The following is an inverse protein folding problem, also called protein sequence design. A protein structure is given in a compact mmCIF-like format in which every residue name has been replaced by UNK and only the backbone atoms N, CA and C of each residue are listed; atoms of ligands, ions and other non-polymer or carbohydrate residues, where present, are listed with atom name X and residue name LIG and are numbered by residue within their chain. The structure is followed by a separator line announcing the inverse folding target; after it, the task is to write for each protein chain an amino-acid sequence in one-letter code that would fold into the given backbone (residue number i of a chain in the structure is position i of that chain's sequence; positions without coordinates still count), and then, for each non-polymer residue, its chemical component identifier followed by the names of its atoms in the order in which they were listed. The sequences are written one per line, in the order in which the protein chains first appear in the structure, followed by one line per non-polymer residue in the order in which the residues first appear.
data_IF_063263992147
#
_entry.id   IF_063263992147
#
_cell.length_a   1.000
_cell.length_b   1.000
_cell.length_c   1.000
_cell.angle_alpha   90.00
_cell.angle_beta   90.00
_cell.angle_gamma   90.00
#
_symmetry.space_group_name_H-M   'P 1'
#
loop_
_entity.id
_entity.type
_entity.pdbx_description
1 polymer ?
#
# COMPACT_ATOMS: atom_id res chain seq x y z
N UNK A 1 25.22 3.00 -89.00
CA UNK A 1 25.87 3.79 -88.09
C UNK A 1 25.10 4.82 -87.76
N UNK A 2 24.35 5.67 -88.29
CA UNK A 2 23.69 6.89 -88.23
C UNK A 2 22.58 6.82 -87.07
N UNK A 3 21.47 5.95 -87.83
CA UNK A 3 20.44 5.65 -86.71
C UNK A 3 20.63 5.49 -85.33
N UNK A 4 21.96 4.15 -84.61
CA UNK A 4 21.99 4.36 -83.55
C UNK A 4 22.56 5.48 -82.81
N UNK A 5 23.08 6.51 -83.91
CA UNK A 5 23.83 8.00 -83.34
C UNK A 5 22.72 8.26 -82.50
N UNK A 6 21.57 8.84 -83.68
CA UNK A 6 20.65 9.21 -83.19
C UNK A 6 19.73 9.46 -82.27
N UNK A 7 19.68 7.58 -82.15
CA UNK A 7 19.03 7.10 -80.97
C UNK A 7 19.68 7.67 -79.77
N UNK A 8 20.80 7.23 -79.77
CA UNK A 8 21.64 7.81 -78.20
C UNK A 8 21.98 9.54 -78.27
N UNK A 9 21.81 9.88 -79.16
CA UNK A 9 21.19 11.29 -78.98
C UNK A 9 19.60 11.78 -78.20
N UNK A 10 18.89 11.53 -78.99
CA UNK A 10 17.42 11.37 -77.83
C UNK A 10 17.44 11.08 -76.79
N UNK A 11 17.92 9.41 -76.55
CA UNK A 11 18.68 8.92 -74.61
C UNK A 11 19.20 10.19 -74.41
N UNK A 12 19.97 10.74 -74.59
CA UNK A 12 20.70 11.77 -74.09
C UNK A 12 20.32 13.08 -73.61
N UNK A 13 19.18 13.46 -74.75
CA UNK A 13 18.58 14.60 -74.82
C UNK A 13 17.41 14.54 -73.70
N UNK A 14 16.52 13.30 -73.94
CA UNK A 14 15.55 12.78 -72.84
C UNK A 14 16.04 12.73 -70.84
N UNK A 15 17.58 12.48 -70.80
CA UNK A 15 17.90 12.37 -69.88
C UNK A 15 18.77 13.77 -69.10
N UNK A 16 19.01 14.53 -70.09
CA UNK A 16 19.27 15.96 -69.77
C UNK A 16 18.22 16.76 -69.47
N UNK A 17 16.84 16.38 -70.21
CA UNK A 17 15.43 16.86 -69.92
C UNK A 17 14.91 16.37 -67.90
N UNK A 18 14.98 15.18 -67.99
CA UNK A 18 14.91 14.61 -67.00
C UNK A 18 15.35 15.20 -65.55
N UNK A 19 16.85 15.34 -65.96
CA UNK A 19 18.09 16.40 -64.91
C UNK A 19 17.31 17.37 -64.54
N UNK A 20 17.10 17.98 -65.41
CA UNK A 20 16.66 19.48 -65.45
C UNK A 20 15.53 19.79 -64.79
N UNK A 21 14.36 18.78 -64.84
CA UNK A 21 12.93 18.94 -64.37
C UNK A 21 13.06 18.29 -62.81
N UNK A 22 14.48 17.88 -62.35
CA UNK A 22 14.69 17.60 -60.93
C UNK A 22 15.33 19.07 -60.70
N UNK A 23 14.65 20.02 -60.36
CA UNK A 23 15.17 21.08 -59.53
C UNK A 23 15.66 21.46 -57.95
N UNK A 24 16.90 20.21 -57.78
CA UNK A 24 17.35 20.02 -56.35
C UNK A 24 18.85 20.11 -57.01
N UNK A 25 19.54 20.93 -56.35
CA UNK A 25 21.25 20.98 -56.04
C UNK A 25 21.41 19.48 -55.69
N UNK A 26 22.42 18.67 -56.21
CA UNK A 26 22.20 17.18 -56.03
C UNK A 26 24.12 17.72 -55.68
N UNK A 27 23.59 17.68 -54.02
CA UNK A 27 24.53 17.98 -52.67
C UNK A 27 25.12 16.83 -53.35
N UNK A 28 27.03 17.50 -54.55
CA UNK A 28 27.86 16.70 -53.66
C UNK A 28 28.19 16.31 -52.77
N UNK A 29 27.77 15.18 -52.19
CA UNK A 29 28.24 14.08 -51.23
C UNK A 29 29.60 13.54 -51.59
N UNK A 30 30.87 13.91 -51.05
CA UNK A 30 32.02 14.08 -51.34
C UNK A 30 32.50 12.66 -51.20
N UNK A 31 31.62 11.57 -51.47
CA UNK A 31 31.54 10.21 -51.59
C UNK A 31 31.58 9.35 -52.98
N UNK A 32 32.37 8.89 -53.53
CA UNK A 32 32.22 7.79 -54.31
C UNK A 32 30.98 7.14 -54.41
N UNK A 33 30.37 6.93 -55.46
CA UNK A 33 29.00 6.23 -55.94
C UNK A 33 29.39 4.78 -54.97
N UNK A 34 30.53 3.82 -55.42
CA UNK A 34 31.00 2.85 -54.45
C UNK A 34 30.78 3.06 -53.14
N UNK A 35 31.50 3.61 -52.71
CA UNK A 35 31.41 4.42 -50.98
C UNK A 35 30.15 4.52 -50.71
N UNK A 36 28.90 5.44 -51.13
CA UNK A 36 27.50 5.38 -50.62
C UNK A 36 26.87 3.90 -50.87
N UNK A 37 27.14 2.98 -51.37
CA UNK A 37 26.77 1.48 -51.91
C UNK A 37 27.70 1.22 -50.61
N UNK A 38 28.88 0.91 -50.17
CA UNK A 38 29.14 0.46 -49.16
C UNK A 38 28.24 0.79 -47.27
N UNK A 39 28.51 1.97 -47.35
CA UNK A 39 27.73 2.84 -46.91
C UNK A 39 26.63 2.25 -46.15
N UNK A 40 25.70 2.13 -47.83
CA UNK A 40 24.13 1.67 -47.20
C UNK A 40 23.99 0.09 -46.94
N UNK A 41 24.90 -0.61 -47.50
CA UNK A 41 25.01 -1.73 -47.35
C UNK A 41 25.08 -2.53 -45.62
N UNK A 42 25.82 -1.36 -45.35
CA UNK A 42 26.36 -1.26 -43.93
C UNK A 42 24.84 -1.21 -43.07
N UNK A 43 24.60 -0.07 -42.76
CA UNK A 43 23.10 0.35 -42.40
C UNK A 43 22.01 -0.32 -42.76
N UNK A 44 21.71 -0.60 -43.94
CA UNK A 44 21.04 -2.18 -44.54
C UNK A 44 21.25 -3.73 -43.58
N UNK A 45 22.37 -4.00 -43.44
CA UNK A 45 22.94 -5.13 -42.40
C UNK A 45 22.56 -4.80 -40.68
N UNK A 46 22.81 -3.49 -40.52
CA UNK A 46 22.67 -3.17 -39.23
C UNK A 46 21.02 -2.95 -38.71
N UNK A 47 20.21 -2.52 -39.56
CA UNK A 47 19.08 -2.55 -39.17
C UNK A 47 18.45 -3.80 -39.61
N UNK A 48 18.65 -4.94 -40.43
CA UNK A 48 18.40 -6.45 -40.43
C UNK A 48 19.02 -6.89 -39.01
N UNK A 49 20.16 -6.90 -38.45
CA UNK A 49 20.36 -7.50 -37.21
C UNK A 49 19.40 -6.81 -36.18
N UNK A 50 18.36 -5.76 -36.05
CA UNK A 50 17.78 -5.26 -35.19
C UNK A 50 16.43 -6.11 -35.42
N UNK A 51 16.13 -6.85 -36.03
CA UNK A 51 14.84 -7.66 -36.59
C UNK A 51 13.94 -6.46 -36.69
N UNK A 52 12.58 -7.19 -37.16
CA UNK A 52 11.73 -6.33 -37.56
C UNK A 52 10.96 -5.24 -36.79
N UNK A 53 10.61 -4.56 -37.38
CA UNK A 53 10.06 -3.52 -35.79
C UNK A 53 9.15 -3.51 -35.36
N UNK A 54 8.44 -3.72 -34.38
CA UNK A 54 7.80 -4.30 -33.42
C UNK A 54 6.63 -3.06 -33.43
N UNK A 55 5.48 -3.38 -34.37
CA UNK A 55 4.27 -2.04 -35.04
C UNK A 55 3.46 -2.63 -33.67
N UNK A 56 3.41 -2.89 -32.56
CA UNK A 56 2.82 -3.47 -31.16
C UNK A 56 3.25 -3.09 -30.22
N UNK A 57 4.71 -2.32 -30.52
CA UNK A 57 5.19 -1.63 -29.51
C UNK A 57 4.90 -1.06 -28.58
N UNK A 58 3.96 0.28 -29.28
CA UNK A 58 3.40 1.33 -28.97
C UNK A 58 1.98 1.14 -27.84
N UNK A 59 1.22 0.01 -28.77
CA UNK A 59 -0.03 -0.04 -27.91
C UNK A 59 0.19 -1.04 -27.06
N UNK A 60 1.45 -2.07 -26.84
CA UNK A 60 1.90 -2.59 -25.61
C UNK A 60 2.15 -1.78 -24.43
N UNK A 61 3.48 -0.83 -24.87
CA UNK A 61 3.55 0.28 -23.98
C UNK A 61 2.78 0.55 -23.07
N UNK A 62 1.39 1.21 -24.04
CA UNK A 62 0.37 2.28 -23.00
C UNK A 62 -0.09 1.29 -22.60
N UNK A 63 -0.69 0.51 -22.92
CA UNK A 63 -1.22 -0.80 -22.05
C UNK A 63 -0.63 -1.23 -20.83
N UNK A 64 0.47 -1.57 -20.95
CA UNK A 64 1.41 -1.35 -19.45
C UNK A 64 1.21 -0.56 -18.95
N UNK A 65 1.63 0.47 -19.34
CA UNK A 65 1.71 2.17 -18.22
C UNK A 65 0.31 2.35 -17.51
N UNK A 66 -0.52 2.71 -18.39
CA UNK A 66 -2.13 2.52 -17.65
C UNK A 66 -2.46 1.48 -16.55
N UNK A 67 -2.24 0.08 -16.67
CA UNK A 67 -2.10 -0.95 -15.71
C UNK A 67 -1.33 -0.57 -14.54
N UNK A 68 0.09 0.05 -14.68
CA UNK A 68 0.85 0.28 -13.94
C UNK A 68 -0.11 2.01 -13.14
N UNK A 69 -0.17 2.56 -13.99
CA UNK A 69 -1.12 3.89 -12.93
C UNK A 69 -2.22 3.18 -12.26
N UNK A 70 -2.63 1.95 -12.82
CA UNK A 70 -3.62 1.92 -11.67
C UNK A 70 -3.62 0.88 -10.62
N UNK A 71 -2.66 -0.18 -10.96
CA UNK A 71 -1.87 -0.19 -9.83
C UNK A 71 -1.30 0.55 -8.53
N UNK A 72 -0.75 1.55 -8.96
CA UNK A 72 -0.18 2.44 -7.86
C UNK A 72 -1.13 3.03 -7.38
N UNK A 73 -2.30 3.91 -7.87
CA UNK A 73 -3.30 4.14 -7.55
C UNK A 73 -4.07 3.51 -6.45
N UNK A 74 -4.26 2.11 -6.67
CA UNK A 74 -4.99 1.05 -5.95
C UNK A 74 -4.41 1.07 -4.14
N UNK A 75 -2.86 0.65 -4.89
CA UNK A 75 -1.78 0.42 -3.59
C UNK A 75 -1.73 2.19 -2.81
N UNK A 76 -2.17 3.21 -3.30
CA UNK A 76 -1.87 4.46 -2.51
C UNK A 76 -3.07 4.11 -1.44
N UNK A 77 -4.83 3.52 -2.35
CA UNK A 77 -5.68 4.14 -1.90
C UNK A 77 -5.81 2.79 -0.96
N UNK A 78 -5.10 1.96 -0.86
CA UNK A 78 -5.33 0.88 0.04
C UNK A 78 -4.29 0.90 1.49
N UNK A 79 -3.29 1.70 1.26
CA UNK A 79 -2.48 2.03 1.95
C UNK A 79 -3.50 3.40 3.09
N UNK A 80 -3.60 4.13 2.94
CA UNK A 80 -5.01 5.57 3.10
C UNK A 80 -5.60 4.95 3.68
N UNK A 81 -6.24 3.72 3.17
CA UNK A 81 -7.82 2.66 4.28
C UNK A 81 -6.93 2.30 5.49
N UNK A 82 -6.18 1.50 5.25
CA UNK A 82 -5.11 0.82 5.93
C UNK A 82 -4.68 1.55 7.31
N UNK A 83 -3.88 2.87 6.95
CA UNK A 83 -3.92 4.50 8.03
C UNK A 83 -5.25 4.96 8.63
N UNK A 84 -5.94 4.60 7.74
CA UNK A 84 -7.54 5.12 8.21
C UNK A 84 -7.90 4.10 9.70
N UNK A 85 -7.89 2.50 9.21
CA UNK A 85 -7.94 1.71 10.28
C UNK A 85 -7.34 1.38 11.30
N UNK A 86 -5.96 1.92 11.04
CA UNK A 86 -5.25 1.99 12.39
C UNK A 86 -5.47 3.26 13.53
N UNK A 87 -5.83 4.17 13.09
CA UNK A 87 -6.10 5.44 13.47
C UNK A 87 -7.77 5.07 14.17
N UNK A 88 -8.38 4.45 13.68
CA UNK A 88 -10.13 3.90 14.43
C UNK A 88 -10.15 3.10 16.10
N UNK A 89 -8.55 2.20 15.03
CA UNK A 89 -8.56 1.21 16.01
C UNK A 89 -8.11 1.77 16.92
N UNK A 90 -7.09 2.89 17.14
CA UNK A 90 -6.18 2.95 18.56
C UNK A 90 -7.31 4.62 19.17
N UNK A 91 -8.18 5.06 18.34
CA UNK A 91 -9.59 5.82 18.99
C UNK A 91 -10.36 4.92 20.16
N UNK A 92 -10.66 3.41 19.42
CA UNK A 92 -11.57 2.20 19.98
C UNK A 92 -10.67 2.14 21.19
N UNK A 93 -9.70 1.56 21.32
CA UNK A 93 -9.20 1.26 22.17
C UNK A 93 -8.75 2.02 23.82
N UNK A 94 -8.87 3.71 23.14
CA UNK A 94 -8.99 4.49 24.46
C UNK A 94 -10.15 4.84 24.81
N UNK A 95 -11.09 4.83 23.60
CA UNK A 95 -12.80 4.56 24.16
C UNK A 95 -12.93 3.63 25.44
N UNK A 96 -12.70 1.87 24.88
CA UNK A 96 -12.65 0.86 25.60
C UNK A 96 -12.30 1.34 27.17
N UNK A 97 -10.32 1.61 26.95
CA UNK A 97 -10.16 1.80 28.33
C UNK A 97 -10.80 2.71 29.25
N UNK A 98 -11.54 4.12 28.62
CA UNK A 98 -12.34 5.31 29.38
C UNK A 98 -13.70 4.05 30.28
N UNK A 99 -14.54 3.76 29.05
CA UNK A 99 -15.15 2.84 29.81
C UNK A 99 -15.61 1.73 30.36
N UNK A 100 -14.46 1.04 30.05
CA UNK A 100 -13.90 0.15 31.28
C UNK A 100 -13.69 0.68 32.79
N UNK A 101 -12.73 1.72 32.50
CA UNK A 101 -12.38 2.23 34.36
C UNK A 101 -13.96 2.90 34.90
N UNK A 102 -14.78 3.44 33.95
CA UNK A 102 -16.00 3.79 34.50
C UNK A 102 -16.71 2.60 35.40
N UNK A 103 -17.12 1.76 34.20
CA UNK A 103 -17.63 0.59 34.61
C UNK A 103 -17.15 -0.13 35.84
N UNK A 104 -15.64 -0.40 35.47
CA UNK A 104 -15.22 -0.93 37.32
C UNK A 104 -15.55 0.14 38.01
N UNK A 105 -15.16 1.33 38.16
CA UNK A 105 -15.18 2.28 39.57
C UNK A 105 -17.30 1.69 40.19
N UNK A 106 -18.16 2.04 38.74
CA UNK A 106 -19.79 1.62 39.53
C UNK A 106 -19.36 0.14 39.97
N UNK A 107 -19.00 -0.52 39.41
CA UNK A 107 -18.81 -2.29 40.32
C UNK A 107 -19.15 -1.73 41.35
N UNK A 108 -16.85 -1.46 41.76
CA UNK A 108 -16.32 -1.16 43.04
C UNK A 108 -17.27 -0.56 44.33
N UNK A 109 -17.85 0.20 44.00
CA UNK A 109 -18.90 1.08 44.82
C UNK A 109 -19.99 0.50 44.67
N UNK A 110 -20.70 -0.02 44.11
CA UNK A 110 -21.67 -1.31 43.79
C UNK A 110 -21.46 -2.63 45.19
N UNK A 111 -20.45 -2.97 44.68
CA UNK A 111 -20.11 -3.74 45.68
C UNK A 111 -19.46 -3.81 47.29
N UNK A 112 -19.07 -2.20 47.43
CA UNK A 112 -19.09 -1.67 48.79
C UNK A 112 -20.22 -1.82 49.24
N UNK A 113 -21.21 -1.17 48.64
CA UNK A 113 -22.13 -0.93 49.74
C UNK A 113 -23.11 -2.66 49.76
N UNK A 114 -23.30 -3.40 48.85
CA UNK A 114 -23.61 -4.90 48.84
C UNK A 114 -22.87 -5.56 50.36
N UNK A 115 -21.41 -5.67 50.11
CA UNK A 115 -21.30 -6.00 50.61
C UNK A 115 -21.38 -5.92 52.00
N UNK A 116 -21.30 -4.23 52.88
CA UNK A 116 -21.23 -3.57 53.44
C UNK A 116 -22.50 -4.28 54.14
N UNK A 117 -23.73 -4.22 53.79
CA UNK A 117 -24.87 -4.70 54.05
C UNK A 117 -25.06 -6.38 54.32
N UNK A 118 -24.41 -7.22 53.66
CA UNK A 118 -24.31 -8.41 54.07
C UNK A 118 -23.39 -8.90 55.07
N UNK A 119 -22.19 -8.16 55.06
CA UNK A 119 -21.53 -8.83 55.91
C UNK A 119 -21.80 -8.04 57.81
N UNK A 120 -22.72 -7.09 57.91
CA UNK A 120 -23.44 -6.55 58.68
C UNK A 120 -22.15 -5.43 59.28
N UNK A 121 -21.54 -4.58 58.19
CA UNK A 121 -20.42 -3.73 58.53
C UNK A 121 -19.27 -3.77 58.50
N UNK A 122 -18.70 -5.38 57.56
CA UNK A 122 -17.13 -5.34 56.91
C UNK A 122 -17.34 -4.54 55.70
N UNK A 123 -15.90 -4.27 55.74
CA UNK A 123 -15.40 -3.43 53.75
C UNK A 123 -14.55 -4.64 52.41
N UNK A 124 -15.09 -4.08 51.41
CA UNK A 124 -14.63 -5.05 50.24
C UNK A 124 -13.63 -3.78 49.58
N UNK A 125 -12.97 -3.88 48.95
CA UNK A 125 -12.08 -3.74 48.09
C UNK A 125 -11.95 -4.58 46.63
N UNK A 126 -12.30 -3.68 45.66
CA UNK A 126 -11.86 -3.94 44.24
C UNK A 126 -10.81 -3.17 43.76
N UNK A 127 -9.87 -3.53 43.15
CA UNK A 127 -8.57 -3.19 42.56
C UNK A 127 -7.83 -3.78 41.41
N UNK A 128 -7.36 -3.11 40.40
CA UNK A 128 -6.60 -3.40 39.33
C UNK A 128 -5.50 -3.45 39.69
N UNK A 129 -4.50 -4.84 39.41
CA UNK A 129 -3.19 -4.66 39.53
C UNK A 129 -2.74 -3.61 38.56
N UNK A 130 -2.72 -3.15 37.47
CA UNK A 130 -2.51 -2.15 36.69
C UNK A 130 -3.44 -1.18 36.07
N UNK A 131 -3.65 -0.11 36.88
CA UNK A 131 -5.06 0.84 35.94
C UNK A 131 -4.53 1.86 35.34
N UNK A 132 -3.21 1.71 34.34
CA UNK A 132 -2.52 2.39 33.50
C UNK A 132 -3.13 1.30 31.78
N UNK A 133 -2.85 -0.08 32.29
CA UNK A 133 -3.29 -0.68 31.55
C UNK A 133 -4.54 -1.65 31.63
N UNK A 134 -5.99 -0.98 31.82
CA UNK A 134 -6.90 -1.98 32.72
C UNK A 134 -7.55 -2.75 31.86
N UNK A 135 -7.50 -3.13 30.13
CA UNK A 135 -7.65 -4.52 29.18
C UNK A 135 -6.79 -5.70 29.58
N UNK A 136 -5.87 -5.56 30.01
CA UNK A 136 -4.43 -6.19 30.29
C UNK A 136 -4.47 -6.75 31.97
N UNK A 137 -5.30 -5.92 32.58
CA UNK A 137 -5.06 -6.01 34.29
C UNK A 137 -5.94 -7.27 34.72
N UNK A 138 -5.35 -7.74 35.61
CA UNK A 138 -5.87 -8.37 36.94
C UNK A 138 -6.71 -7.38 37.49
N UNK A 139 -7.69 -8.52 37.77
CA UNK A 139 -8.99 -8.05 39.27
C UNK A 139 -8.67 -8.27 39.72
N UNK A 140 -8.44 -7.96 41.27
CA UNK A 140 -8.18 -8.17 42.92
C UNK A 140 -9.76 -8.13 43.80
N UNK A 141 -10.10 -9.41 44.69
CA UNK A 141 -10.79 -8.58 45.64
C UNK A 141 -10.20 -8.77 46.80
N UNK A 142 -10.22 -7.81 48.12
CA UNK A 142 -9.59 -8.03 49.60
C UNK A 142 -10.89 -7.65 50.07
N UNK A 143 -11.37 -8.40 51.03
CA UNK A 143 -12.74 -8.43 52.09
C UNK A 143 -11.86 -8.18 53.20
N UNK A 144 -12.70 -7.84 54.23
CA UNK A 144 -12.42 -7.28 55.87
C UNK A 144 -13.46 -7.63 56.28
N UNK A 145 -13.90 -8.83 56.44
CA UNK A 145 -14.86 -9.54 57.40
C UNK A 145 -15.49 -8.58 58.78
N UNK A 146 -16.73 -8.56 59.39
CA UNK A 146 -16.47 -7.46 60.47
C UNK A 146 -15.65 -8.43 61.94
N UNK A 147 -14.52 -7.61 62.21
CA UNK A 147 -13.79 -7.75 63.70
C UNK A 147 -12.66 -8.42 63.16
N UNK A 148 -12.47 -8.42 61.30
CA UNK A 148 -11.03 -9.16 60.77
C UNK A 148 -10.42 -8.31 60.21
N UNK A 149 -8.99 -8.64 59.42
CA UNK A 149 -8.27 -7.54 58.54
C UNK A 149 -8.63 -8.07 57.03
N UNK A 150 -7.87 -7.09 56.51
CA UNK A 150 -8.06 -6.92 55.00
C UNK A 150 -7.57 -8.88 54.58
N UNK A 151 -8.14 -9.20 53.71
CA UNK A 151 -7.89 -10.80 53.23
C UNK A 151 -7.78 -10.82 52.10
N UNK A 152 -7.09 -11.32 51.11
CA UNK A 152 -7.19 -12.06 49.90
C UNK A 152 -8.87 -13.34 49.53
N UNK A 153 -9.48 -12.68 48.77
CA UNK A 153 -10.29 -13.76 48.40
C UNK A 153 -10.30 -15.42 48.68
N UNK A 154 -8.85 -15.69 48.30
CA UNK A 154 -8.21 -17.35 48.28
C UNK A 154 -8.06 -17.44 49.65
N UNK A 155 -7.80 -16.61 50.98
CA UNK A 155 -7.80 -16.63 52.22
C UNK A 155 -8.82 -16.77 53.14
N UNK A 156 -9.73 -16.14 52.53
CA UNK A 156 -11.37 -16.23 53.44
C UNK A 156 -12.01 -17.40 53.50
N UNK A 157 -12.63 -17.42 54.51
CA UNK A 157 -13.14 -18.80 55.00
C UNK A 157 -14.73 -19.44 53.96
N UNK A 158 -15.17 -20.49 53.86
CA UNK A 158 -16.03 -20.84 52.55
C UNK A 158 -17.09 -19.97 52.78
N UNK A 159 -17.66 -19.72 54.12
CA UNK A 159 -18.68 -18.72 53.79
C UNK A 159 -18.86 -17.33 53.40
N UNK A 160 -17.56 -16.61 54.27
CA UNK A 160 -17.34 -15.08 53.56
C UNK A 160 -16.80 -15.15 52.58
N UNK A 161 -16.12 -16.07 51.40
CA UNK A 161 -15.87 -16.39 49.97
C UNK A 161 -17.23 -16.46 49.66
N UNK A 162 -18.39 -17.10 50.11
CA UNK A 162 -19.94 -17.05 49.36
C UNK A 162 -20.04 -15.94 49.44
N UNK A 163 -20.38 -15.20 50.61
CA UNK A 163 -20.55 -13.92 51.01
C UNK A 163 -20.27 -12.85 49.86
N UNK A 164 -18.45 -13.28 49.91
CA UNK A 164 -18.04 -11.80 48.62
C UNK A 164 -18.36 -12.52 47.54
N UNK A 165 -18.71 -13.83 46.92
CA UNK A 165 -19.43 -14.05 45.77
C UNK A 165 -20.60 -13.58 45.54
N UNK A 166 -21.43 -13.65 46.28
CA UNK A 166 -22.48 -13.38 46.30
C UNK A 166 -22.88 -11.23 46.38
N UNK A 167 -21.95 -10.78 46.82
CA UNK A 167 -22.04 -9.67 46.59
C UNK A 167 -21.56 -8.62 45.58
N UNK A 168 -20.59 -9.74 44.06
CA UNK A 168 -20.07 -9.53 43.01
C UNK A 168 -21.47 -9.93 42.14
#
# INVERSE_FOLDING_TARGET
AKIKRDSLHERITNYEEESKAIDGDIESFGMSMPQMKFEISIVENEIENWGPVNGLAEEEFTRTKERIEEIISDTEKLKKENESLRDLMLDLEEKKKIDLLDLFRKIRDNMKKVYHVLSGGGEIELFMTDESNPLNSEVQIKAKPKGNTFSKLAALSGGEKSLTAMAF
#
